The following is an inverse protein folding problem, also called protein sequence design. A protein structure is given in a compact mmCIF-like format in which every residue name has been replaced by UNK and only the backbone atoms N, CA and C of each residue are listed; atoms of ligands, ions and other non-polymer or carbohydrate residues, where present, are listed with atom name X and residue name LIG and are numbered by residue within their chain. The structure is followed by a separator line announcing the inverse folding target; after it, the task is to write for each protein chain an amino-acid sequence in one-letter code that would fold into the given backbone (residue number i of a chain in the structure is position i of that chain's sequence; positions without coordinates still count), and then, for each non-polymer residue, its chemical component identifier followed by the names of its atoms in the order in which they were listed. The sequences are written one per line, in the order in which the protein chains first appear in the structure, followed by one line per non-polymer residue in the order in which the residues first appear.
data_IF_060214711055
#
_entry.id   IF_060214711055
#
_cell.length_a   1.000
_cell.length_b   1.000
_cell.length_c   1.000
_cell.angle_alpha   90.00
_cell.angle_beta   90.00
_cell.angle_gamma   90.00
#
_symmetry.space_group_name_H-M   'P 1'
#
loop_
_entity.id
_entity.type
_entity.pdbx_description
1 polymer ?
#
# COMPACT_ATOMS: atom_id res chain seq x y z
N UNK A 1 16.52 -9.93 50.59
CA UNK A 1 17.68 -11.17 49.97
C UNK A 1 16.31 -12.09 50.08
N UNK A 2 16.43 -12.92 48.85
CA UNK A 2 15.25 -14.05 48.50
C UNK A 2 15.93 -15.10 48.86
N UNK A 3 15.28 -15.66 49.75
CA UNK A 3 15.26 -16.91 50.43
C UNK A 3 14.76 -18.16 49.93
N UNK A 4 15.61 -19.22 49.46
CA UNK A 4 15.19 -20.49 48.96
C UNK A 4 15.74 -21.85 49.49
N UNK A 5 14.49 -22.53 49.53
CA UNK A 5 14.88 -23.45 50.86
C UNK A 5 15.39 -25.36 50.26
N UNK A 6 16.37 -25.81 50.84
CA UNK A 6 16.14 -27.46 49.93
C UNK A 6 15.26 -28.12 50.56
N UNK A 7 14.93 -29.11 50.13
CA UNK A 7 14.31 -30.74 50.35
C UNK A 7 14.50 -31.08 51.62
N UNK A 8 15.29 -30.46 52.24
CA UNK A 8 15.41 -30.95 53.83
C UNK A 8 14.82 -29.67 54.47
N UNK A 9 14.12 -28.77 54.01
CA UNK A 9 14.07 -27.22 54.56
C UNK A 9 14.95 -26.79 55.06
N UNK A 10 16.18 -26.75 54.49
CA UNK A 10 17.74 -25.89 55.03
C UNK A 10 17.41 -24.90 54.15
N UNK A 11 17.36 -23.56 55.07
CA UNK A 11 17.15 -22.48 53.84
C UNK A 11 18.55 -22.17 53.48
N UNK A 12 18.89 -21.87 52.36
CA UNK A 12 19.89 -21.72 51.51
C UNK A 12 20.26 -20.35 50.93
N UNK A 13 21.46 -19.32 50.75
CA UNK A 13 21.55 -18.12 50.48
C UNK A 13 21.75 -18.44 48.89
N UNK A 14 21.25 -17.26 48.35
CA UNK A 14 20.96 -17.21 47.26
C UNK A 14 22.59 -17.67 46.10
N UNK A 15 23.67 -17.75 46.50
CA UNK A 15 24.74 -18.06 46.33
C UNK A 15 25.03 -19.29 46.11
N UNK A 16 24.10 -20.73 47.40
CA UNK A 16 24.76 -21.12 47.69
C UNK A 16 23.44 -22.14 46.84
N UNK A 17 22.55 -21.50 46.62
CA UNK A 17 21.29 -22.61 45.83
C UNK A 17 21.81 -22.15 44.02
N UNK A 18 22.44 -21.74 43.62
CA UNK A 18 23.15 -21.40 42.13
C UNK A 18 24.49 -22.72 42.10
N UNK A 19 25.04 -22.78 43.80
CA UNK A 19 26.04 -23.68 43.13
C UNK A 19 25.38 -25.21 43.23
N UNK A 20 24.63 -25.54 43.75
CA UNK A 20 23.65 -27.12 44.08
C UNK A 20 22.71 -27.43 42.90
N UNK A 21 23.03 -26.63 42.08
CA UNK A 21 22.05 -26.88 40.79
C UNK A 21 23.25 -27.56 39.86
N UNK A 22 22.24 -28.65 38.92
CA UNK A 22 23.37 -29.66 38.62
C UNK A 22 23.68 -28.78 37.38
N UNK A 23 25.51 -28.72 36.33
CA UNK A 23 26.00 -28.64 35.12
C UNK A 23 24.79 -28.88 34.58
N UNK A 24 24.19 -30.35 34.29
CA UNK A 24 23.22 -30.05 33.45
C UNK A 24 22.29 -29.51 33.07
N UNK A 25 21.33 -28.80 33.85
CA UNK A 25 20.37 -27.90 34.29
C UNK A 25 20.74 -26.11 34.00
N UNK A 26 22.56 -26.51 34.44
CA UNK A 26 23.20 -25.01 33.69
C UNK A 26 23.21 -24.87 31.93
N UNK A 27 23.40 -25.87 31.15
CA UNK A 27 22.95 -26.01 29.76
C UNK A 27 21.82 -26.25 29.44
N UNK A 28 21.11 -26.39 29.61
CA UNK A 28 19.54 -27.01 29.14
C UNK A 28 18.63 -25.32 28.75
N UNK A 29 18.70 -24.47 29.22
CA UNK A 29 18.02 -23.11 29.07
C UNK A 29 18.78 -21.34 28.73
N UNK A 30 19.98 -21.98 28.18
CA UNK A 30 20.83 -20.88 27.66
C UNK A 30 21.24 -20.82 26.51
N UNK A 31 20.55 -20.19 25.51
CA UNK A 31 21.20 -19.59 25.00
C UNK A 31 20.65 -17.96 26.10
N UNK A 32 21.27 -17.88 26.68
CA UNK A 32 21.72 -16.37 27.51
C UNK A 32 20.40 -15.59 27.51
N UNK A 33 19.78 -15.46 28.16
CA UNK A 33 19.23 -13.84 28.01
C UNK A 33 20.03 -12.63 27.04
N UNK A 34 21.36 -12.76 27.39
CA UNK A 34 22.06 -12.09 26.76
C UNK A 34 22.05 -12.13 25.00
N UNK A 35 22.55 -13.64 24.39
CA UNK A 35 22.25 -13.93 23.40
C UNK A 35 21.24 -14.03 22.60
N UNK A 36 19.69 -14.22 23.40
CA UNK A 36 18.71 -13.96 22.94
C UNK A 36 18.20 -12.51 22.53
N UNK A 37 18.78 -11.93 23.29
CA UNK A 37 19.08 -10.04 23.72
C UNK A 37 19.79 -9.47 21.95
N UNK A 38 20.66 -10.41 22.58
CA UNK A 38 22.11 -10.27 20.70
C UNK A 38 21.09 -10.43 19.61
N UNK A 39 21.06 -11.83 19.00
CA UNK A 39 19.81 -11.91 18.31
C UNK A 39 18.77 -11.44 17.95
N UNK A 40 18.01 -10.83 18.63
CA UNK A 40 16.85 -10.10 18.64
C UNK A 40 17.34 -8.37 17.92
N UNK A 41 18.61 -7.90 18.89
CA UNK A 41 18.54 -6.72 18.12
C UNK A 41 19.80 -6.90 16.72
N UNK A 42 20.47 -7.51 16.69
CA UNK A 42 20.75 -8.14 15.20
C UNK A 42 19.70 -8.18 14.39
N UNK A 43 18.58 -8.97 14.55
CA UNK A 43 17.10 -9.02 13.24
C UNK A 43 16.79 -7.35 13.53
N UNK A 44 16.90 -6.73 14.85
CA UNK A 44 16.07 -5.62 14.09
C UNK A 44 17.03 -4.54 13.63
N UNK A 45 17.91 -4.46 13.58
CA UNK A 45 19.16 -4.06 12.96
C UNK A 45 18.60 -4.06 11.24
N UNK A 46 19.17 -5.17 11.10
CA UNK A 46 18.41 -6.08 9.61
C UNK A 46 17.07 -5.14 9.36
N UNK A 47 16.05 -5.31 9.47
CA UNK A 47 14.73 -5.22 9.59
C UNK A 47 14.68 -3.33 9.36
N UNK A 48 15.76 -2.73 10.22
CA UNK A 48 15.51 -0.70 9.80
C UNK A 48 16.87 -1.36 8.70
N UNK A 49 17.65 -1.82 8.30
CA UNK A 49 18.52 -1.46 6.88
C UNK A 49 17.27 -1.64 5.86
N UNK A 50 16.78 -2.61 6.31
CA UNK A 50 15.93 -2.65 5.18
C UNK A 50 15.10 -1.71 4.39
N UNK A 51 14.09 -1.09 5.65
CA UNK A 51 13.66 0.10 5.89
C UNK A 51 14.21 0.93 4.84
N UNK A 52 15.43 1.16 5.82
CA UNK A 52 15.99 2.56 5.17
C UNK A 52 16.67 2.10 3.70
N UNK A 53 17.00 1.45 3.19
CA UNK A 53 17.04 0.82 1.95
C UNK A 53 15.33 1.17 0.89
N UNK A 54 14.45 0.92 1.44
CA UNK A 54 12.75 0.93 0.98
C UNK A 54 12.49 2.69 0.71
N UNK A 55 12.88 3.36 1.55
CA UNK A 55 12.72 4.65 2.03
C UNK A 55 14.35 5.40 0.89
N UNK A 56 14.97 4.78 0.62
CA UNK A 56 15.81 5.13 -0.55
C UNK A 56 15.47 5.15 -1.88
N UNK A 57 14.97 3.88 -1.91
CA UNK A 57 14.14 3.53 -2.58
C UNK A 57 12.83 4.75 -3.75
N UNK A 58 12.42 4.72 -2.55
CA UNK A 58 11.15 6.10 -2.59
C UNK A 58 11.53 7.29 -2.89
N UNK A 59 12.33 7.48 -2.46
CA UNK A 59 12.90 9.31 -2.52
C UNK A 59 13.15 9.01 -3.92
N UNK A 60 14.22 8.08 -4.58
CA UNK A 60 14.52 8.27 -5.78
C UNK A 60 13.10 8.02 -7.05
N UNK A 61 12.14 7.57 -6.85
CA UNK A 61 11.29 7.64 -7.32
C UNK A 61 10.20 8.84 -7.37
N UNK A 62 10.47 9.47 -6.53
CA UNK A 62 9.91 11.02 -6.36
C UNK A 62 10.60 12.14 -6.73
N UNK A 63 10.44 12.71 -7.94
CA UNK A 63 11.37 13.65 -8.89
C UNK A 63 11.60 14.75 -8.39
N UNK A 64 10.91 15.65 -6.58
CA UNK A 64 11.37 16.64 -6.65
C UNK A 64 12.16 15.88 -5.39
N UNK A 65 12.36 15.11 -5.06
CA UNK A 65 13.71 14.52 -3.99
C UNK A 65 14.58 14.50 -4.59
N UNK A 66 15.16 14.03 -5.70
CA UNK A 66 16.10 13.50 -6.33
C UNK A 66 17.30 14.51 -6.13
N UNK A 67 18.47 14.25 -5.73
CA UNK A 67 19.30 14.75 -5.18
C UNK A 67 19.65 15.46 -4.00
N UNK A 68 18.43 15.61 -3.53
CA UNK A 68 18.06 16.30 -2.59
C UNK A 68 18.30 15.14 -0.85
N UNK A 69 18.99 15.97 0.36
CA UNK A 69 18.83 15.28 1.67
C UNK A 69 17.27 15.90 2.08
N UNK A 70 16.38 14.95 2.12
CA UNK A 70 14.66 14.59 3.27
C UNK A 70 15.24 13.48 3.84
N UNK A 71 14.49 14.38 4.83
CA UNK A 71 13.52 13.27 6.23
C UNK A 71 12.42 12.38 5.37
N UNK A 72 13.33 11.11 6.87
CA UNK A 72 11.63 10.18 6.29
C UNK A 72 10.25 11.10 6.15
N UNK A 73 10.10 12.19 6.83
CA UNK A 73 8.48 12.89 6.81
C UNK A 73 8.26 13.61 5.98
N UNK A 74 9.20 14.40 5.37
CA UNK A 74 9.01 14.24 3.80
C UNK A 74 9.09 14.10 2.79
N UNK A 75 10.09 12.62 2.92
CA UNK A 75 9.49 11.61 1.46
C UNK A 75 8.32 11.23 1.51
N UNK A 76 8.07 10.99 2.74
CA UNK A 76 6.45 10.30 2.52
C UNK A 76 5.44 11.26 2.31
N UNK A 77 5.24 12.47 2.92
CA UNK A 77 4.57 13.51 2.02
C UNK A 77 4.56 14.28 0.61
N UNK A 78 6.15 13.89 0.24
CA UNK A 78 6.09 14.30 -1.41
C UNK A 78 5.59 12.81 -1.92
N UNK A 79 5.92 11.85 -1.49
CA UNK A 79 5.47 10.64 -2.32
C UNK A 79 4.07 10.52 -2.51
N UNK A 80 3.22 11.23 -1.12
CA UNK A 80 1.57 11.36 -1.14
C UNK A 80 1.22 12.15 -2.08
N UNK A 81 1.60 13.45 -2.15
CA UNK A 81 1.43 14.57 -3.25
C UNK A 81 1.85 14.10 -4.43
N UNK A 82 3.06 13.41 -4.92
CA UNK A 82 3.33 13.49 -5.89
C UNK A 82 2.06 12.19 -6.61
N UNK A 83 1.71 11.08 -5.79
CA UNK A 83 1.02 10.05 -6.43
C UNK A 83 -0.41 10.89 -6.81
N UNK A 84 -1.00 12.02 -5.93
CA UNK A 84 -2.33 13.17 -5.84
C UNK A 84 -2.21 13.29 -7.40
N UNK A 85 -0.55 14.17 -7.99
CA UNK A 85 -0.29 15.23 -9.18
C UNK A 85 -0.60 13.81 -10.29
N UNK A 86 0.29 12.42 -10.33
CA UNK A 86 0.26 11.43 -11.30
C UNK A 86 -1.33 11.31 -11.62
N UNK A 87 -2.14 10.97 -10.50
CA UNK A 87 -3.49 10.60 -10.76
C UNK A 87 -4.39 11.55 -11.43
N UNK A 88 -4.22 13.31 -11.15
CA UNK A 88 -4.52 14.28 -11.85
C UNK A 88 -4.07 14.28 -13.34
N UNK A 89 -3.14 14.13 -13.21
CA UNK A 89 -2.26 14.24 -14.36
C UNK A 89 -2.16 13.05 -15.67
N UNK A 90 -3.03 11.94 -15.51
CA UNK A 90 -2.81 11.02 -16.33
C UNK A 90 -4.74 10.73 -16.54
N UNK A 91 -5.16 11.58 -15.40
CA UNK A 91 -6.85 11.57 -15.86
C UNK A 91 -6.99 12.97 -17.00
N UNK A 92 -6.35 13.98 -16.87
CA UNK A 92 -5.58 14.42 -17.84
C UNK A 92 -5.65 14.45 -19.69
N UNK A 93 -4.22 13.45 -19.42
CA UNK A 93 -4.39 12.49 -20.62
C UNK A 93 -5.11 11.91 -21.21
N UNK A 94 -6.09 10.75 -20.26
CA UNK A 94 -6.56 9.96 -20.43
C UNK A 94 -8.44 10.89 -21.37
N UNK A 95 -8.54 11.91 -21.15
CA UNK A 95 -9.28 13.11 -21.61
C UNK A 95 -9.38 13.56 -22.71
N UNK A 96 -7.64 13.97 -22.84
CA UNK A 96 -7.22 14.38 -24.46
C UNK A 96 -6.95 13.25 -25.18
N UNK A 97 -6.86 12.50 -25.13
CA UNK A 97 -7.05 10.77 -25.61
C UNK A 97 -8.02 10.33 -26.44
N UNK A 98 -9.17 10.60 -25.13
CA UNK A 98 -10.46 10.33 -25.68
C UNK A 98 -11.57 11.58 -26.41
N UNK A 99 -11.19 12.68 -26.33
CA UNK A 99 -11.01 14.09 -27.14
C UNK A 99 -10.53 13.68 -28.42
N UNK A 100 -9.32 13.85 -28.83
CA UNK A 100 -8.31 13.26 -30.02
C UNK A 100 -9.19 12.02 -30.98
N UNK A 101 -9.55 10.52 -29.65
CA UNK A 101 -10.45 9.83 -30.83
C UNK A 101 -11.93 10.55 -30.94
N UNK A 102 -12.80 10.69 -30.48
CA UNK A 102 -13.90 11.73 -30.78
C UNK A 102 -13.52 12.42 -31.90
N UNK A 103 -12.87 13.29 -32.13
CA UNK A 103 -12.50 14.35 -33.53
C UNK A 103 -11.49 13.38 -34.39
N UNK A 104 -10.90 12.54 -34.47
CA UNK A 104 -10.06 11.58 -35.57
C UNK A 104 -12.00 11.07 -35.83
N UNK A 105 -12.84 10.34 -35.30
CA UNK A 105 -13.63 9.81 -35.74
C UNK A 105 -14.67 10.60 -36.29
N UNK A 106 -14.75 11.69 -36.34
CA UNK A 106 -15.66 12.79 -36.97
C UNK A 106 -15.05 12.93 -38.19
N UNK A 107 -13.86 13.17 -37.95
CA UNK A 107 -12.83 13.55 -39.31
C UNK A 107 -12.51 11.92 -40.33
N UNK A 108 -12.57 10.87 -40.55
CA UNK A 108 -13.05 10.24 -40.48
C UNK A 108 -14.06 9.72 -41.37
N UNK A 109 -15.32 10.32 -40.26
CA UNK A 109 -16.87 9.87 -41.04
C UNK A 109 -17.12 10.77 -42.21
N UNK A 110 -16.34 12.53 -41.93
CA UNK A 110 -16.49 13.35 -42.62
C UNK A 110 -15.44 12.82 -44.17
N UNK A 111 -14.40 12.51 -44.17
CA UNK A 111 -13.48 11.72 -45.51
C UNK A 111 -14.54 10.78 -46.31
N UNK A 112 -14.81 9.80 -45.53
CA UNK A 112 -16.07 8.85 -45.84
C UNK A 112 -17.35 9.08 -46.53
N UNK A 113 -17.76 10.06 -46.40
CA UNK A 113 -18.98 10.58 -46.75
C UNK A 113 -18.23 11.71 -48.15
N UNK A 114 -17.35 12.60 -48.27
CA UNK A 114 -16.64 12.61 -49.43
C UNK A 114 -16.46 12.31 -50.20
N UNK A 115 -15.96 10.91 -49.65
CA UNK A 115 -15.00 9.89 -50.88
C UNK A 115 -16.40 9.17 -51.68
N UNK A 116 -17.68 8.93 -50.55
CA UNK A 116 -18.50 8.38 -51.45
C UNK A 116 -19.13 9.48 -51.97
N UNK A 117 -19.57 10.64 -52.15
CA UNK A 117 -19.69 11.80 -52.70
C UNK A 117 -19.43 12.09 -53.99
N UNK A 118 -17.72 11.90 -54.18
CA UNK A 118 -16.81 12.10 -55.37
C UNK A 118 -16.88 11.09 -55.91
N UNK A 119 -17.26 10.08 -55.58
CA UNK A 119 -17.44 8.38 -56.55
C UNK A 119 -18.96 8.59 -57.20
N UNK A 120 -20.02 9.42 -56.73
CA UNK A 120 -21.19 9.41 -57.11
C UNK A 120 -21.73 10.42 -57.65
N UNK A 121 -20.27 11.32 -58.05
CA UNK A 121 -20.56 12.60 -58.67
C UNK A 121 -21.64 13.66 -58.17
N UNK A 122 -22.02 13.12 -56.75
CA UNK A 122 -23.31 14.45 -56.63
C UNK A 122 -22.45 15.17 -54.96
N UNK A 123 -22.07 15.66 -55.14
CA UNK A 123 -21.04 16.94 -54.64
C UNK A 123 -21.90 17.92 -53.82
N UNK A 124 -22.75 18.11 -53.95
CA UNK A 124 -23.82 18.96 -53.49
C UNK A 124 -24.58 18.47 -51.89
N UNK A 125 -25.04 17.31 -52.16
CA UNK A 125 -25.28 16.23 -51.42
C UNK A 125 -24.64 16.21 -49.58
N UNK A 126 -23.09 15.57 -50.30
CA UNK A 126 -22.14 15.25 -49.55
C UNK A 126 -21.53 16.43 -48.42
N UNK A 127 -21.75 17.97 -49.10
CA UNK A 127 -21.12 19.15 -48.61
C UNK A 127 -22.13 19.37 -47.08
N UNK A 128 -23.38 19.30 -47.29
CA UNK A 128 -24.26 19.96 -46.47
C UNK A 128 -24.50 18.94 -45.38
N UNK A 129 -24.21 17.30 -45.22
CA UNK A 129 -24.41 16.40 -43.70
C UNK A 129 -22.63 16.56 -43.67
N UNK A 130 -21.59 16.72 -44.22
CA UNK A 130 -20.14 16.55 -44.25
C UNK A 130 -20.09 17.93 -42.94
N UNK A 131 -20.69 19.30 -43.47
CA UNK A 131 -20.47 20.68 -42.55
C UNK A 131 -21.21 20.13 -41.72
N UNK A 132 -22.64 19.15 -40.95
CA UNK A 132 -23.40 19.41 -40.15
C UNK A 132 -23.17 20.38 -38.82
N UNK A 133 -23.57 21.58 -38.73
CA UNK A 133 -23.37 22.61 -37.67
C UNK A 133 -24.36 22.30 -36.60
N UNK A 134 -23.66 21.01 -35.78
CA UNK A 134 -24.29 20.84 -34.17
C UNK A 134 -23.50 21.40 -33.42
N UNK A 135 -23.76 22.72 -33.33
CA UNK A 135 -23.70 23.80 -31.90
C UNK A 135 -23.97 22.77 -30.96
N UNK A 136 -23.33 21.38 -30.57
CA UNK A 136 -23.42 20.83 -29.43
C UNK A 136 -22.21 21.76 -28.31
N UNK A 137 -22.80 22.58 -27.85
CA UNK A 137 -22.28 23.46 -26.88
C UNK A 137 -22.97 23.06 -25.72
N UNK A 138 -22.57 21.71 -25.28
CA UNK A 138 -23.16 21.09 -23.69
C UNK A 138 -21.94 20.41 -23.33
N UNK A 139 -21.23 21.45 -23.04
CA UNK A 139 -20.20 21.78 -21.66
C UNK A 139 -20.59 21.55 -20.20
N UNK A 140 -21.03 20.21 -20.11
CA UNK A 140 -21.06 20.20 -18.11
C UNK A 140 -20.09 19.43 -18.47
N UNK A 141 -19.39 20.27 -17.56
CA UNK A 141 -18.32 19.92 -16.37
C UNK A 141 -18.89 19.10 -15.36
N UNK A 142 -19.13 18.37 -15.18
CA UNK A 142 -19.28 17.76 -13.75
C UNK A 142 -17.64 17.61 -12.91
N UNK A 143 -17.42 18.70 -12.64
CA UNK A 143 -16.63 18.57 -11.30
C UNK A 143 -17.13 18.37 -10.00
N UNK A 144 -17.55 16.89 -9.59
CA UNK A 144 -17.69 16.70 -8.80
C UNK A 144 -16.64 16.54 -7.27
N UNK A 145 -16.18 17.80 -7.17
CA UNK A 145 -15.22 17.89 -5.48
C UNK A 145 -15.94 17.11 -4.89
N UNK A 146 -15.75 15.74 -4.43
CA UNK A 146 -15.87 15.17 -2.91
C UNK A 146 -14.58 15.46 -2.17
N UNK A 147 -14.67 16.34 -1.78
CA UNK A 147 -13.94 16.43 -0.34
C UNK A 147 -14.08 15.23 0.41
N UNK A 148 -13.78 14.15 0.29
CA UNK A 148 -13.91 12.93 1.87
C UNK A 148 -12.70 12.91 2.85
N UNK A 149 -12.50 13.92 3.33
CA UNK A 149 -11.49 14.23 4.78
C UNK A 149 -12.26 12.78 5.19
N UNK A 150 -11.39 12.45 5.70
CA UNK A 150 -11.38 11.18 6.23
C UNK A 150 -11.67 11.36 7.89
N UNK A 151 -12.65 11.70 8.66
CA UNK A 151 -12.97 11.86 9.98
C UNK A 151 -13.18 10.60 10.39
N UNK A 152 -11.93 10.38 11.41
CA UNK A 152 -11.36 9.41 11.99
C UNK A 152 -12.28 9.70 13.46
N UNK A 153 -13.52 9.22 13.27
CA UNK A 153 -14.35 9.05 15.10
C UNK A 153 -14.15 7.86 15.48
N UNK A 154 -14.13 7.51 16.60
CA UNK A 154 -14.41 6.56 17.46
C UNK A 154 -16.18 6.82 17.96
N UNK A 155 -16.91 5.86 17.74
CA UNK A 155 -17.17 5.12 19.17
C UNK A 155 -18.41 3.97 18.91
N UNK A 156 -17.70 3.28 19.79
CA UNK A 156 -19.02 1.91 20.25
C UNK A 156 -20.29 2.21 19.91
N UNK A 157 -21.32 1.40 19.62
CA UNK A 157 -22.16 0.14 19.81
C UNK A 157 -22.83 -0.22 19.25
N UNK A 158 -23.33 -1.65 19.48
CA UNK A 158 -24.27 -2.48 19.54
C UNK A 158 -24.83 -2.61 18.37
N UNK A 159 -25.20 -4.03 17.73
CA UNK A 159 -25.88 -4.18 17.30
C UNK A 159 -26.35 -6.23 17.31
N UNK A 160 -27.13 -6.68 18.13
CA UNK A 160 -27.86 -7.65 18.02
C UNK A 160 -27.27 -8.77 17.81
N UNK A 161 -26.91 -10.00 18.86
CA UNK A 161 -27.73 -11.63 18.97
C UNK A 161 -28.59 -12.15 17.52
N UNK A 162 -27.43 -12.94 16.86
CA UNK A 162 -28.00 -14.07 16.17
C UNK A 162 -27.38 -15.01 15.89
N UNK A 163 -27.68 -16.31 16.59
CA UNK A 163 -27.28 -17.67 16.18
C UNK A 163 -26.23 -17.99 15.44
N UNK A 164 -25.43 -18.79 16.29
CA UNK A 164 -24.96 -20.85 15.87
C UNK A 164 -23.46 -20.54 15.18
N UNK A 165 -22.65 -21.17 14.93
CA UNK A 165 -21.55 -21.82 14.97
C UNK A 165 -20.12 -21.84 15.55
N UNK A 166 -19.93 -23.09 16.35
CA UNK A 166 -18.15 -23.57 16.76
C UNK A 166 -17.35 -23.40 15.72
N UNK A 167 -16.53 -22.70 15.35
CA UNK A 167 -15.27 -22.54 14.77
C UNK A 167 -14.36 -23.33 15.51
N UNK A 168 -13.77 -24.27 15.36
CA UNK A 168 -12.88 -25.09 15.73
C UNK A 168 -11.26 -24.54 15.20
N UNK A 169 -10.41 -24.37 16.42
CA UNK A 169 -8.88 -24.23 15.61
C UNK A 169 -8.13 -25.32 15.22
N UNK A 170 -7.84 -25.62 14.17
CA UNK A 170 -7.07 -26.89 13.24
C UNK A 170 -5.89 -26.25 13.49
N UNK A 171 -5.06 -27.22 14.99
CA UNK A 171 -3.52 -26.65 14.72
C UNK A 171 -3.03 -27.27 13.49
N UNK A 172 -1.89 -26.68 13.20
CA UNK A 172 -1.22 -27.55 11.49
C UNK A 172 -0.05 -28.02 12.70
N UNK A 173 0.04 -29.33 12.38
CA UNK A 173 1.07 -30.51 12.21
C UNK A 173 2.33 -30.02 11.15
N UNK A 174 3.03 -29.55 12.05
CA UNK A 174 4.71 -29.38 11.41
C UNK A 174 5.72 -31.31 11.27
N UNK A 175 5.37 -31.60 10.09
CA UNK A 175 6.08 -32.63 9.62
C UNK A 175 7.83 -31.79 9.58
N UNK A 176 8.57 -32.65 10.65
CA UNK A 176 9.74 -32.88 10.17
C UNK A 176 9.58 -33.71 9.30
N UNK A 177 11.13 -33.32 8.29
CA UNK A 177 12.10 -34.79 7.81
C UNK A 177 13.10 -34.01 7.27
N UNK A 178 13.97 -34.30 7.93
CA UNK A 178 15.73 -34.61 7.50
C UNK A 178 16.40 -34.66 8.95
#
# INVERSE_FOLDING_TARGET
MRLHEDSQGRKLSTGEWYDNMSDDDRDIDIESDAEKRAHHNALERKRRDHIKDSFTSLRDSVPSLQGEKASRAQILKKAAEYIMFMRRKNNAHQQDIDDLRRQNSMLESQIRHLEQARATGNFADGLDLALGIGNDSSRESDSSDIDEAANINNNNNGNSNGLGGARRNKKMKTNSSY
#
